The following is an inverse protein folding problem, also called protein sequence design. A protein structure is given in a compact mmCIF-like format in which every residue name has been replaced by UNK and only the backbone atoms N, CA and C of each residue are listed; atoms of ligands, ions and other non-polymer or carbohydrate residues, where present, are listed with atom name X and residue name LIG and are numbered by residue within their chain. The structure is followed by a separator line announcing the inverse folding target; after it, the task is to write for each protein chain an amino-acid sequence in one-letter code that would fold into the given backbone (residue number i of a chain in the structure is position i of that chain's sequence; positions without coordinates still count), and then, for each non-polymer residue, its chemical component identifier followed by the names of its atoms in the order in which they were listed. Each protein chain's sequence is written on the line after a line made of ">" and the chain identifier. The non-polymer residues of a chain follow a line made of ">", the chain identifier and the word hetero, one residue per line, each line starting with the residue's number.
data_IF_550976956610
#
_entry.id   IF_550976956610
#
_cell.length_a   1.000
_cell.length_b   1.000
_cell.length_c   1.000
_cell.angle_alpha   90.00
_cell.angle_beta   90.00
_cell.angle_gamma   90.00
#
_symmetry.space_group_name_H-M   'P 1'
#
loop_
_entity.id
_entity.type
_entity.pdbx_description
1 polymer ?
#
# COMPACT_ATOMS: atom_id res chain seq x y z
N UNK A 1 21.24 38.61 -20.79
CA UNK A 1 20.86 36.75 -20.60
C UNK A 1 20.87 36.12 -21.70
N UNK A 2 21.22 35.06 -22.00
CA UNK A 2 21.03 34.46 -22.87
C UNK A 2 20.44 33.11 -22.92
N UNK A 3 20.33 32.59 -24.07
CA UNK A 3 19.09 32.06 -24.47
C UNK A 3 18.78 30.28 -22.83
N UNK A 4 19.83 30.04 -23.00
CA UNK A 4 19.75 29.10 -21.70
C UNK A 4 19.07 29.82 -20.21
N UNK A 5 19.83 31.22 -19.81
CA UNK A 5 19.11 31.71 -18.83
C UNK A 5 17.75 31.77 -18.82
N UNK A 6 17.46 32.73 -20.22
CA UNK A 6 15.76 32.48 -20.56
C UNK A 6 14.72 31.51 -20.28
N UNK A 7 15.23 30.26 -20.48
CA UNK A 7 14.95 28.82 -20.78
C UNK A 7 14.82 28.50 -19.02
N UNK A 8 15.66 28.44 -18.51
CA UNK A 8 15.74 28.43 -16.92
C UNK A 8 15.29 28.98 -16.22
N UNK A 9 15.20 30.60 -16.48
CA UNK A 9 14.15 31.74 -15.53
C UNK A 9 12.31 31.03 -15.61
N UNK A 10 12.41 30.74 -16.74
CA UNK A 10 11.12 30.50 -17.25
C UNK A 10 10.66 28.92 -16.46
N UNK A 11 11.40 28.27 -16.48
CA UNK A 11 11.07 26.93 -15.80
C UNK A 11 11.33 27.21 -14.41
N UNK A 12 11.93 27.86 -13.69
CA UNK A 12 11.81 28.58 -12.10
C UNK A 12 11.21 29.59 -11.58
N UNK A 13 10.25 30.32 -13.05
CA UNK A 13 9.23 30.89 -12.61
C UNK A 13 7.87 30.22 -11.79
N UNK A 14 7.27 31.01 -10.73
CA UNK A 14 6.10 30.86 -10.21
C UNK A 14 5.06 30.46 -11.22
N UNK A 15 4.43 29.09 -11.21
CA UNK A 15 3.18 29.20 -12.41
C UNK A 15 2.04 30.72 -12.09
N UNK A 16 1.55 31.41 -10.84
CA UNK A 16 0.93 32.18 -10.68
C UNK A 16 1.89 33.50 -11.51
N UNK A 17 2.89 33.62 -11.46
CA UNK A 17 3.53 34.45 -12.30
C UNK A 17 3.43 34.79 -14.03
N UNK A 18 2.98 32.88 -13.83
CA UNK A 18 3.45 33.08 -15.49
C UNK A 18 2.11 32.57 -16.18
N UNK A 19 0.98 33.04 -15.13
CA UNK A 19 -0.86 33.05 -15.54
C UNK A 19 -0.43 34.89 -15.58
N UNK A 20 0.52 35.68 -14.59
CA UNK A 20 -0.31 36.59 -15.02
C UNK A 20 0.61 37.19 -16.05
N UNK A 21 1.43 36.79 -16.54
CA UNK A 21 2.71 36.91 -18.17
C UNK A 21 1.70 36.64 -18.92
N UNK A 22 0.73 35.62 -18.79
CA UNK A 22 -0.14 35.17 -20.22
C UNK A 22 -1.11 36.02 -20.19
N UNK A 23 -1.59 36.25 -19.03
CA UNK A 23 -2.81 37.12 -19.23
C UNK A 23 -2.88 38.90 -19.26
N UNK A 24 -1.52 39.45 -18.56
CA UNK A 24 -1.29 40.54 -18.69
C UNK A 24 -0.28 41.31 -19.83
N UNK A 25 0.96 40.29 -20.26
CA UNK A 25 1.76 40.80 -21.63
C UNK A 25 1.33 39.94 -22.55
N UNK A 26 0.23 40.41 -23.43
CA UNK A 26 -0.39 39.88 -24.32
C UNK A 26 0.29 39.17 -25.34
N UNK A 27 0.71 37.89 -24.85
CA UNK A 27 1.47 36.95 -25.71
C UNK A 27 -0.01 36.31 -26.48
N UNK A 28 0.65 36.48 -27.67
CA UNK A 28 -0.28 36.01 -28.99
C UNK A 28 -0.69 34.10 -28.83
N UNK A 29 -1.55 33.89 -28.22
CA UNK A 29 -2.16 32.68 -28.09
C UNK A 29 -2.23 31.83 -29.61
N UNK A 30 -1.17 30.73 -29.92
CA UNK A 30 -1.06 30.06 -31.30
C UNK A 30 -2.15 28.63 -30.97
N UNK A 31 -3.26 29.10 -32.11
CA UNK A 31 -4.46 28.24 -32.21
C UNK A 31 -5.18 27.94 -30.60
N UNK A 32 -5.89 26.98 -30.79
CA UNK A 32 -6.64 26.72 -29.93
C UNK A 32 -5.99 25.98 -28.26
N UNK A 33 -6.49 25.93 -27.65
CA UNK A 33 -5.48 24.97 -26.25
C UNK A 33 -5.95 23.43 -26.82
N UNK A 34 -4.41 22.36 -26.52
CA UNK A 34 -4.78 20.79 -26.89
C UNK A 34 -4.86 20.45 -26.03
N UNK A 35 -5.77 18.94 -25.97
CA UNK A 35 -5.74 18.28 -25.19
C UNK A 35 -5.07 17.17 -25.71
N UNK A 36 -4.22 15.86 -24.72
CA UNK A 36 -3.35 14.70 -25.45
C UNK A 36 -4.43 13.67 -25.30
N UNK A 37 -4.08 12.92 -26.50
CA UNK A 37 -5.28 11.67 -26.66
C UNK A 37 -4.08 10.38 -27.22
N UNK A 38 -5.04 10.05 -28.10
CA UNK A 38 -4.25 8.62 -28.99
C UNK A 38 -3.48 9.51 -30.21
N UNK A 39 -2.51 9.35 -30.33
CA UNK A 39 -1.23 9.80 -31.56
C UNK A 39 -2.09 9.01 -32.94
N UNK A 40 -3.14 9.57 -34.28
CA UNK A 40 -3.54 9.39 -34.65
C UNK A 40 -3.05 9.41 -36.35
N UNK A 41 -1.38 10.17 -36.10
CA UNK A 41 -0.83 11.09 -37.05
C UNK A 41 0.51 10.35 -36.98
N UNK A 42 1.31 10.11 -36.09
CA UNK A 42 2.23 9.24 -35.97
C UNK A 42 2.77 7.84 -35.19
N UNK A 43 1.17 7.44 -34.73
CA UNK A 43 1.06 6.43 -34.08
C UNK A 43 2.17 5.92 -32.78
N UNK A 44 2.20 7.01 -32.31
CA UNK A 44 3.23 7.15 -30.98
C UNK A 44 2.39 6.78 -29.63
N UNK A 45 0.81 5.89 -30.18
CA UNK A 45 0.19 5.79 -28.78
C UNK A 45 -0.79 7.08 -27.75
N UNK A 46 -1.18 6.89 -26.37
CA UNK A 46 -1.95 8.01 -26.18
C UNK A 46 -0.84 9.03 -25.62
N UNK A 47 -1.52 9.54 -24.80
CA UNK A 47 -0.69 10.86 -24.23
C UNK A 47 -0.09 12.17 -25.07
N UNK A 48 -0.63 12.16 -26.44
CA UNK A 48 0.61 13.12 -27.79
C UNK A 48 -1.23 14.17 -28.10
N UNK A 49 -0.16 15.22 -27.94
CA UNK A 49 -0.92 16.56 -28.54
C UNK A 49 0.19 17.02 -29.59
N UNK A 50 -0.35 17.68 -30.80
CA UNK A 50 0.41 18.28 -31.59
C UNK A 50 0.09 19.19 -32.08
N UNK A 51 0.65 20.50 -31.51
CA UNK A 51 0.45 21.99 -32.29
C UNK A 51 1.41 21.98 -33.64
N UNK A 52 0.86 22.57 -34.46
CA UNK A 52 1.96 23.66 -35.95
C UNK A 52 2.23 24.88 -35.38
N UNK A 53 3.31 25.31 -34.84
CA UNK A 53 3.48 26.67 -35.35
C UNK A 53 4.64 27.41 -35.65
N UNK A 54 4.61 28.69 -36.22
CA UNK A 54 5.61 29.08 -37.20
C UNK A 54 6.75 29.44 -36.34
N UNK A 55 7.77 29.04 -37.58
CA UNK A 55 9.24 29.42 -36.74
C UNK A 55 9.87 30.89 -36.51
N UNK A 56 9.23 31.41 -36.90
CA UNK A 56 9.87 33.25 -37.01
C UNK A 56 8.19 33.71 -36.35
N UNK A 57 8.69 35.08 -35.87
CA UNK A 57 7.71 36.03 -35.41
C UNK A 57 8.24 37.41 -36.24
N UNK A 58 7.41 38.26 -36.69
CA UNK A 58 8.17 39.46 -37.30
C UNK A 58 9.40 39.44 -37.71
N UNK A 59 9.73 38.58 -38.37
CA UNK A 59 11.33 38.05 -38.99
C UNK A 59 12.76 37.51 -38.23
N UNK A 60 11.57 37.39 -36.81
CA UNK A 60 12.90 37.18 -35.65
C UNK A 60 12.45 35.52 -35.09
N UNK A 61 13.55 34.90 -34.88
CA UNK A 61 13.38 33.55 -34.23
C UNK A 61 11.83 33.24 -33.51
N UNK A 62 11.22 32.58 -33.26
CA UNK A 62 10.03 32.51 -32.54
C UNK A 62 10.12 31.59 -31.18
N UNK A 63 9.52 32.42 -30.48
CA UNK A 63 9.88 31.91 -28.93
C UNK A 63 8.21 31.51 -28.43
N UNK A 64 7.95 30.29 -27.77
CA UNK A 64 7.00 29.65 -27.46
C UNK A 64 7.19 29.62 -25.80
N UNK A 65 5.80 29.72 -25.48
CA UNK A 65 5.79 29.44 -23.84
C UNK A 65 4.85 28.54 -24.46
N UNK A 66 5.05 27.18 -23.35
CA UNK A 66 4.38 25.64 -23.25
C UNK A 66 3.42 26.08 -22.24
N UNK A 67 2.45 26.15 -21.68
CA UNK A 67 1.81 25.95 -20.39
C UNK A 67 0.46 25.17 -20.04
N UNK A 68 1.67 24.11 -19.27
CA UNK A 68 -0.25 23.24 -18.71
C UNK A 68 -1.16 23.58 -17.56
N UNK A 69 -2.10 23.53 -18.48
CA UNK A 69 -3.74 24.64 -17.86
C UNK A 69 -4.15 23.65 -16.72
N UNK A 70 -4.49 22.57 -17.42
CA UNK A 70 -4.89 21.31 -16.31
C UNK A 70 -4.95 19.63 -16.58
N UNK A 71 -5.22 18.90 -16.04
CA UNK A 71 -5.50 17.63 -16.05
C UNK A 71 -6.77 17.28 -15.89
N UNK A 72 -7.23 16.10 -17.08
CA UNK A 72 -8.44 15.70 -17.05
C UNK A 72 -9.22 14.94 -15.73
N UNK A 73 -9.81 15.31 -15.03
CA UNK A 73 -10.36 14.96 -13.55
C UNK A 73 -10.72 13.21 -14.09
N UNK A 74 -11.55 12.98 -14.94
CA UNK A 74 -11.74 11.91 -15.08
C UNK A 74 -10.44 10.60 -14.95
N UNK A 75 -9.47 11.59 -15.18
CA UNK A 75 -8.53 10.29 -15.17
C UNK A 75 -7.78 10.29 -13.36
N UNK A 76 -8.71 10.65 -12.56
CA UNK A 76 -8.49 9.94 -11.38
C UNK A 76 -7.22 9.94 -10.50
N UNK A 77 -5.99 10.59 -11.00
CA UNK A 77 -5.01 11.02 -10.63
C UNK A 77 -4.83 12.34 -9.42
N UNK A 78 -5.01 12.41 -8.73
CA UNK A 78 -4.04 13.33 -7.70
C UNK A 78 -2.95 14.01 -8.56
N UNK A 79 -2.60 15.37 -9.00
CA UNK A 79 -1.47 15.98 -9.47
C UNK A 79 -1.97 16.97 -9.32
N UNK A 80 -0.43 17.47 -8.20
CA UNK A 80 -0.81 19.12 -8.12
C UNK A 80 -0.06 19.59 -9.21
N UNK A 81 -0.80 19.62 -10.06
CA UNK A 81 -0.16 20.51 -11.11
C UNK A 81 0.60 22.05 -11.13
N UNK A 82 0.36 22.74 -9.90
CA UNK A 82 0.59 24.08 -9.17
C UNK A 82 2.09 23.30 -8.23
N UNK A 83 2.20 22.57 -8.22
CA UNK A 83 3.67 22.21 -7.93
C UNK A 83 5.00 21.70 -8.56
N UNK A 84 3.85 20.55 -9.92
CA UNK A 84 4.89 19.68 -10.24
C UNK A 84 5.08 19.99 -11.93
N UNK A 85 4.05 20.59 -12.77
CA UNK A 85 4.51 21.05 -13.82
C UNK A 85 4.86 22.50 -14.00
N UNK A 86 5.94 22.31 -14.86
CA UNK A 86 6.98 23.47 -15.20
C UNK A 86 6.48 24.15 -16.34
N UNK A 87 6.73 25.49 -16.66
CA UNK A 87 6.49 25.75 -17.78
C UNK A 87 7.66 25.82 -18.67
N UNK A 88 6.86 25.58 -19.78
CA UNK A 88 8.23 25.47 -20.89
C UNK A 88 8.56 26.06 -21.63
N UNK A 89 9.74 27.07 -21.98
CA UNK A 89 10.01 27.87 -23.21
C UNK A 89 11.09 27.23 -24.41
N UNK A 90 10.27 27.38 -25.58
CA UNK A 90 11.06 26.70 -26.27
C UNK A 90 11.60 27.95 -27.48
N UNK A 91 12.96 27.96 -27.53
CA UNK A 91 13.40 28.82 -28.28
C UNK A 91 13.46 28.21 -29.58
N UNK A 92 13.17 28.43 -30.68
CA UNK A 92 13.71 28.41 -32.34
C UNK A 92 14.55 29.05 -32.84
N UNK A 93 15.31 28.88 -33.66
CA UNK A 93 15.66 27.19 -33.93
C UNK A 93 16.20 26.46 -33.39
N UNK A 94 15.83 24.79 -32.97
CA UNK A 94 16.53 23.40 -32.13
C UNK A 94 17.91 23.24 -33.67
N UNK A 95 18.37 22.84 -33.23
CA UNK A 95 19.50 21.69 -34.37
C UNK A 95 19.58 20.39 -33.70
N UNK A 96 19.67 19.95 -34.63
CA UNK A 96 20.32 18.13 -34.42
C UNK A 96 21.22 18.12 -33.58
N UNK A 97 21.22 17.69 -32.14
CA UNK A 97 22.16 17.28 -31.35
C UNK A 97 23.62 16.55 -31.89
N UNK A 98 23.51 15.69 -33.34
CA UNK A 98 24.86 15.22 -33.86
C UNK A 98 24.83 16.42 -34.94
N UNK A 99 24.02 16.70 -35.90
CA UNK A 99 23.91 17.48 -37.34
C UNK A 99 23.57 18.73 -36.91
N UNK A 100 24.97 19.66 -36.65
CA UNK A 100 24.60 21.22 -35.91
C UNK A 100 24.16 21.77 -37.28
N UNK A 101 24.05 21.53 -38.66
CA UNK A 101 23.50 22.31 -39.28
C UNK A 101 22.08 21.92 -39.60
N UNK A 102 21.40 21.16 -39.28
CA UNK A 102 19.94 20.56 -39.10
C UNK A 102 19.09 21.07 -38.47
N UNK A 103 18.34 21.56 -38.84
CA UNK A 103 17.49 21.93 -37.93
C UNK A 103 16.08 21.40 -37.78
N UNK A 104 15.67 20.56 -36.64
CA UNK A 104 14.45 20.34 -36.24
C UNK A 104 13.72 20.42 -37.12
N UNK A 105 12.79 19.68 -37.52
CA UNK A 105 11.39 19.89 -37.90
C UNK A 105 10.19 19.61 -36.86
N UNK A 106 10.54 18.39 -36.29
CA UNK A 106 9.37 17.65 -34.96
C UNK A 106 10.13 18.17 -33.51
N UNK A 107 9.67 18.82 -32.75
CA UNK A 107 10.21 19.04 -31.41
C UNK A 107 9.54 18.41 -30.34
N UNK A 108 10.15 17.19 -29.91
CA UNK A 108 9.48 16.44 -28.95
C UNK A 108 9.49 16.69 -27.58
N UNK A 109 8.36 17.18 -26.73
CA UNK A 109 8.46 18.01 -25.42
C UNK A 109 7.69 16.96 -24.58
N UNK A 110 8.17 16.44 -23.62
CA UNK A 110 7.70 15.14 -21.95
C UNK A 110 7.60 16.48 -21.27
N UNK A 111 6.56 17.06 -20.97
CA UNK A 111 6.01 17.63 -19.79
C UNK A 111 5.88 16.22 -18.72
N UNK A 112 6.69 16.77 -17.41
CA UNK A 112 6.37 15.44 -16.02
C UNK A 112 5.81 15.84 -15.49
N UNK A 113 4.20 14.84 -15.29
CA UNK A 113 3.43 14.88 -14.21
C UNK A 113 3.89 13.96 -13.45
N UNK A 114 3.94 14.15 -11.88
CA UNK A 114 4.30 12.90 -10.98
C UNK A 114 2.58 12.32 -10.12
N UNK A 115 2.08 11.72 -11.03
CA UNK A 115 0.86 10.93 -10.25
C UNK A 115 0.89 10.93 -8.58
N UNK A 116 0.23 11.63 -8.18
CA UNK A 116 0.17 10.90 -6.39
C UNK A 116 -0.37 9.29 -6.09
N UNK A 117 0.06 8.68 -5.80
CA UNK A 117 -0.32 7.27 -5.28
C UNK A 117 0.70 6.51 -4.64
N UNK A 118 0.43 5.66 -3.74
CA UNK A 118 0.46 5.51 -2.65
C UNK A 118 0.29 3.61 -2.62
N UNK A 119 1.33 2.42 -1.96
CA UNK A 119 0.96 1.13 -1.78
C UNK A 119 0.91 0.92 -0.38
N UNK A 120 -0.23 0.82 0.50
CA UNK A 120 -0.83 0.74 1.33
C UNK A 120 -0.47 -0.59 2.25
N UNK A 121 0.06 -0.98 3.32
CA UNK A 121 0.55 -2.17 3.59
C UNK A 121 0.22 -2.04 5.41
N UNK A 122 0.18 -3.26 6.32
CA UNK A 122 0.20 -3.60 7.53
C UNK A 122 0.27 -4.62 7.60
N UNK A 123 1.04 -4.96 9.13
CA UNK A 123 0.84 -6.22 10.16
C UNK A 123 -0.26 -6.34 10.48
N UNK A 124 -0.61 -7.49 10.21
CA UNK A 124 -1.89 -8.72 10.77
C UNK A 124 -1.48 -9.33 11.99
N UNK A 125 -1.48 -9.10 13.26
CA UNK A 125 -1.58 -9.98 14.00
C UNK A 125 -2.20 -10.59 15.04
N UNK A 126 -1.88 -11.28 15.40
CA UNK A 126 -2.71 -12.24 16.50
C UNK A 126 -2.46 -12.31 18.25
N UNK A 127 -3.42 -11.58 19.42
CA UNK A 127 -2.78 -11.80 20.83
C UNK A 127 -4.06 -12.19 21.46
N UNK A 128 -3.81 -12.47 22.76
CA UNK A 128 -4.69 -13.46 23.67
C UNK A 128 -5.63 -11.82 23.72
N UNK A 129 -7.22 -12.62 24.06
CA UNK A 129 -8.00 -11.76 24.00
C UNK A 129 -8.48 -10.90 25.57
N UNK A 130 -8.22 -9.38 25.15
CA UNK A 130 -8.39 -8.53 25.93
C UNK A 130 -6.82 -8.08 27.12
N UNK A 131 -5.65 -8.23 25.80
CA UNK A 131 -5.02 -8.36 26.76
C UNK A 131 -3.79 -6.82 25.79
N UNK A 132 -2.77 -6.72 26.16
CA UNK A 132 -2.67 -5.78 25.56
C UNK A 132 -0.95 -5.92 25.13
N UNK A 133 -0.86 -7.38 24.93
CA UNK A 133 0.61 -7.35 24.46
C UNK A 133 0.92 -7.60 23.05
N UNK A 134 1.91 -8.04 22.66
CA UNK A 134 2.80 -7.69 21.15
C UNK A 134 1.73 -8.40 20.42
N UNK A 135 1.95 -9.60 20.63
CA UNK A 135 0.99 -10.28 19.84
C UNK A 135 2.13 -11.59 19.01
N UNK A 136 1.51 -12.02 18.00
CA UNK A 136 2.37 -12.91 16.73
C UNK A 136 1.93 -12.82 15.82
N UNK A 137 3.41 -12.59 14.87
CA UNK A 137 2.57 -12.64 13.17
C UNK A 137 1.05 -13.70 13.24
N UNK A 138 0.36 -13.06 11.95
CA UNK A 138 -0.69 -14.76 11.04
C UNK A 138 -0.56 -14.61 10.12
N UNK A 139 0.37 -15.56 9.67
CA UNK A 139 0.67 -15.77 8.35
C UNK A 139 -0.79 -16.60 7.53
N UNK A 140 -1.32 -16.26 6.44
CA UNK A 140 -2.43 -16.52 5.39
C UNK A 140 -3.58 -16.12 6.03
N UNK A 141 -3.72 -14.74 6.71
CA UNK A 141 -5.10 -14.52 7.00
C UNK A 141 -5.11 -13.60 5.39
N UNK A 142 -6.58 -13.85 4.43
CA UNK A 142 -7.05 -13.47 3.15
C UNK A 142 -7.71 -12.13 3.44
N UNK A 143 -7.37 -11.18 2.85
CA UNK A 143 -8.02 -9.91 2.62
C UNK A 143 -8.39 -9.59 0.55
N UNK A 144 -9.21 -8.92 0.73
CA UNK A 144 -9.82 -8.23 -0.10
C UNK A 144 -9.88 -6.62 0.33
N UNK A 145 -9.61 -5.91 -0.84
CA UNK A 145 -9.50 -4.43 -0.69
C UNK A 145 -10.65 -3.55 -1.35
N UNK A 146 -11.39 -2.82 -0.94
CA UNK A 146 -12.69 -2.38 -1.08
C UNK A 146 -12.76 -0.32 -1.45
N UNK A 147 -13.65 0.19 -2.11
CA UNK A 147 -14.26 1.25 -1.44
C UNK A 147 -15.50 1.54 -1.73
N UNK A 148 -16.28 2.85 -1.15
CA UNK A 148 -17.77 2.22 -1.51
C UNK A 148 -18.10 3.60 -2.41
N UNK A 149 -18.54 3.05 -3.35
CA UNK A 149 -19.56 3.91 -4.28
C UNK A 149 -20.86 4.05 -4.20
N UNK A 150 -21.23 4.90 -4.20
CA UNK A 150 -22.14 5.18 -4.12
C UNK A 150 -23.38 4.47 -2.90
N UNK A 151 -22.63 4.33 -1.86
CA UNK A 151 -23.18 3.39 -0.69
C UNK A 151 -22.97 1.93 -0.36
N UNK A 152 -22.46 1.11 -1.79
CA UNK A 152 -22.29 -0.15 -1.94
C UNK A 152 -20.98 -0.43 -1.98
N UNK A 153 -20.30 -1.54 -1.55
CA UNK A 153 -19.01 -1.79 -2.09
C UNK A 153 -18.20 -2.23 -3.21
N UNK A 154 -17.38 -2.02 -3.72
CA UNK A 154 -16.62 -2.05 -4.46
C UNK A 154 -15.10 -2.95 -4.58
N UNK A 155 -14.94 -3.55 -4.99
CA UNK A 155 -13.53 -4.81 -4.58
C UNK A 155 -12.99 -4.15 -5.68
N UNK A 156 -11.43 -3.91 -5.30
CA UNK A 156 -10.45 -4.05 -6.22
C UNK A 156 -9.97 -5.31 -7.17
N UNK A 157 -10.18 -4.89 -8.17
CA UNK A 157 -10.13 -5.76 -9.34
C UNK A 157 -8.72 -6.60 -10.09
N UNK A 158 -7.98 -7.68 -10.49
CA UNK A 158 -7.24 -8.58 -10.84
C UNK A 158 -6.27 -8.18 -11.75
N UNK A 159 -7.09 -7.27 -12.42
CA UNK A 159 -6.33 -6.69 -14.04
C UNK A 159 -5.14 -6.26 -13.32
N UNK A 160 -4.00 -5.96 -14.27
CA UNK A 160 -2.86 -4.86 -14.03
C UNK A 160 -3.67 -3.62 -14.22
N UNK A 161 -3.33 -2.58 -13.16
CA UNK A 161 -3.35 -1.00 -13.54
C UNK A 161 -3.15 -0.46 -15.07
N UNK A 162 -4.16 -0.16 -16.01
CA UNK A 162 -3.71 0.92 -17.51
C UNK A 162 -3.63 1.99 -17.05
N UNK A 163 -2.61 2.68 -17.26
CA UNK A 163 -2.81 3.92 -17.52
C UNK A 163 -2.87 4.29 -16.07
N UNK A 164 -2.22 3.89 -14.75
CA UNK A 164 -2.23 4.13 -13.40
C UNK A 164 -4.15 4.50 -12.78
N UNK A 165 -4.53 3.37 -13.42
CA UNK A 165 -6.40 3.59 -13.35
C UNK A 165 -6.45 2.17 -11.90
N UNK A 166 -7.07 1.82 -11.26
CA UNK A 166 -7.53 0.69 -10.84
C UNK A 166 -9.20 0.59 -11.20
N UNK A 167 -9.47 -0.68 -11.53
CA UNK A 167 -10.54 -1.53 -11.72
C UNK A 167 -11.65 -1.83 -10.65
N UNK A 168 -12.74 -1.45 -10.53
CA UNK A 168 -13.28 -1.54 -8.96
C UNK A 168 -14.47 -2.21 -9.38
N UNK A 169 -15.14 -3.85 -8.88
CA UNK A 169 -15.97 -4.16 -8.82
C UNK A 169 -16.67 -5.05 -8.48
N UNK A 170 -18.04 -5.62 -8.68
CA UNK A 170 -18.87 -6.12 -7.98
C UNK A 170 -18.63 -7.26 -7.87
N UNK A 171 -18.41 -8.40 -6.77
CA UNK A 171 -18.23 -9.64 -7.09
C UNK A 171 -19.67 -10.36 -7.21
N UNK A 172 -18.80 -11.58 -8.23
CA UNK A 172 -19.95 -12.40 -8.42
C UNK A 172 -20.74 -13.33 -6.91
N UNK A 173 -22.07 -13.24 -7.48
CA UNK A 173 -22.77 -13.88 -6.14
C UNK A 173 -22.58 -13.26 -4.51
N UNK A 174 -21.97 -11.80 -5.00
CA UNK A 174 -22.00 -11.18 -3.78
C UNK A 174 -20.57 -11.92 -2.16
N UNK A 175 -19.94 -12.79 -3.60
CA UNK A 175 -18.72 -13.84 -3.19
C UNK A 175 -17.60 -13.33 -3.38
N UNK A 176 -16.38 -12.24 -2.81
CA UNK A 176 -15.25 -11.77 -2.66
C UNK A 176 -14.34 -12.46 -2.95
N UNK A 177 -14.62 -13.66 -1.61
CA UNK A 177 -13.52 -14.23 -1.13
C UNK A 177 -13.38 -15.51 -2.51
N UNK A 178 -14.11 -16.09 -2.98
CA UNK A 178 -14.34 -17.00 -3.83
C UNK A 178 -14.53 -16.35 -5.78
N UNK A 179 -14.96 -15.47 -5.90
CA UNK A 179 -14.44 -14.55 -7.03
C UNK A 179 -12.85 -14.23 -7.27
N UNK A 180 -12.66 -15.44 -8.64
CA UNK A 180 -11.18 -15.14 -9.59
C UNK A 180 -10.82 -13.72 -9.39
N UNK A 181 -11.73 -12.56 -10.21
CA UNK A 181 -11.65 -11.44 -10.49
C UNK A 181 -11.19 -10.27 -9.13
N UNK A 182 -11.44 -10.47 -8.41
CA UNK A 182 -11.36 -9.97 -7.17
C UNK A 182 -9.83 -10.17 -6.63
N UNK A 183 -8.87 -8.94 -6.27
CA UNK A 183 -8.01 -9.20 -5.86
C UNK A 183 -7.63 -9.89 -4.55
N UNK A 184 -6.55 -10.88 -3.83
CA UNK A 184 -6.55 -11.40 -2.99
C UNK A 184 -5.16 -10.49 -2.19
N UNK A 185 -4.97 -10.51 -0.77
CA UNK A 185 -4.12 -9.76 -0.29
C UNK A 185 -3.51 -10.80 0.88
N UNK A 186 -2.50 -11.33 0.92
CA UNK A 186 -2.65 -12.72 2.17
C UNK A 186 -1.15 -12.16 2.58
N UNK A 187 -1.73 -12.43 4.16
CA UNK A 187 -0.64 -12.19 5.15
C UNK A 187 0.41 -13.02 4.87
N UNK A 188 2.06 -12.43 5.07
CA UNK A 188 3.28 -13.62 5.15
C UNK A 188 3.51 -13.94 6.55
N UNK A 189 4.45 -14.59 6.32
CA UNK A 189 5.34 -14.83 7.88
C UNK A 189 5.19 -13.62 8.76
N UNK A 190 5.88 -12.73 8.74
CA UNK A 190 6.03 -11.76 8.94
C UNK A 190 4.57 -11.29 9.50
N UNK A 191 3.60 -11.93 8.98
CA UNK A 191 1.87 -10.85 8.85
C UNK A 191 1.83 -10.21 8.53
N UNK A 192 2.78 -9.32 7.46
CA UNK A 192 2.46 -8.42 6.05
C UNK A 192 1.34 -8.70 5.17
N UNK A 193 0.50 -8.15 5.48
CA UNK A 193 -0.52 -7.77 4.39
C UNK A 193 0.19 -6.54 3.61
N UNK A 194 0.29 -6.39 1.80
CA UNK A 194 0.40 -5.32 1.18
C UNK A 194 -0.34 -5.31 -0.28
N UNK A 195 -0.63 -4.28 -0.66
CA UNK A 195 -1.32 -3.95 -1.65
C UNK A 195 0.21 -4.24 -3.03
N UNK A 196 1.45 -4.54 -2.71
CA UNK A 196 2.96 -4.74 -3.51
C UNK A 196 2.60 -3.56 -4.49
N UNK A 197 2.43 -3.99 -6.05
CA UNK A 197 2.97 -2.74 -7.22
C UNK A 197 1.62 -2.46 -7.57
N UNK A 198 0.48 -2.52 -6.57
CA UNK A 198 -1.14 -2.29 -6.45
C UNK A 198 -1.27 -0.89 -5.90
N UNK A 199 -0.96 0.48 -6.85
CA UNK A 199 -0.59 1.67 -6.40
C UNK A 199 -2.06 2.33 -6.59
N UNK A 200 -2.18 2.69 -4.93
CA UNK A 200 -3.74 3.83 -5.26
C UNK A 200 -4.23 4.91 -5.17
N UNK A 201 -4.44 5.68 -5.91
CA UNK A 201 -4.40 7.54 -5.33
C UNK A 201 -5.06 7.59 -3.95
N UNK A 202 -5.35 9.10 -4.15
CA UNK A 202 -5.83 9.25 -2.78
C UNK A 202 -7.56 9.15 -2.27
N UNK A 203 -7.80 8.88 -1.34
CA UNK A 203 -9.09 8.21 -1.05
C UNK A 203 -9.69 7.39 0.03
N UNK A 204 -10.30 7.08 0.53
CA UNK A 204 -10.85 6.37 1.63
C UNK A 204 -11.04 4.94 1.24
N UNK A 205 -9.90 4.04 1.58
CA UNK A 205 -10.79 2.28 1.30
C UNK A 205 -10.34 1.59 2.52
N UNK A 206 -10.75 0.04 2.04
CA UNK A 206 -10.90 -0.75 3.46
C UNK A 206 -10.07 -1.61 3.13
N UNK A 207 -9.83 -2.53 3.32
CA UNK A 207 -9.37 -4.19 3.77
C UNK A 207 -10.79 -4.67 4.32
N UNK A 208 -10.95 -5.44 3.72
CA UNK A 208 -12.14 -7.03 4.45
C UNK A 208 -11.46 -8.18 4.88
N UNK A 209 -11.17 -8.74 5.78
CA UNK A 209 -10.82 -10.14 6.16
C UNK A 209 -11.85 -10.87 5.50
N UNK A 210 -11.33 -11.89 4.68
CA UNK A 210 -12.12 -12.54 3.62
C UNK A 210 -12.02 -14.50 4.74
N UNK A 211 -10.97 -14.81 5.18
CA UNK A 211 -10.74 -15.59 5.50
C UNK A 211 -9.66 -15.53 7.02
N UNK A 212 -9.96 -15.66 8.14
CA UNK A 212 -8.97 -15.14 9.10
C UNK A 212 -8.35 -16.65 9.25
N UNK A 213 -7.50 -16.39 10.70
CA UNK A 213 -6.41 -17.66 10.54
C UNK A 213 -6.91 -18.31 12.19
N UNK A 214 -6.70 -19.99 11.84
CA UNK A 214 -7.45 -20.65 12.70
C UNK A 214 -7.06 -20.46 14.67
N UNK A 215 -8.02 -20.25 15.64
CA UNK A 215 -7.56 -19.76 17.07
C UNK A 215 -7.49 -18.57 16.84
N UNK A 216 -8.09 -17.98 15.85
CA UNK A 216 -8.28 -16.05 16.09
C UNK A 216 -9.74 -15.90 15.36
N UNK A 217 -10.24 -15.06 16.26
CA UNK A 217 -11.56 -14.37 16.06
C UNK A 217 -11.82 -13.26 15.01
N UNK A 218 -12.34 -13.55 13.77
CA UNK A 218 -12.45 -12.15 12.69
C UNK A 218 -13.95 -11.59 13.47
N UNK A 219 -13.27 -10.50 13.63
CA UNK A 219 -14.41 -9.42 14.14
C UNK A 219 -15.43 -8.46 13.25
N UNK A 220 -16.09 -7.50 13.42
CA UNK A 220 -16.94 -6.49 12.40
C UNK A 220 -15.31 -5.58 12.12
N UNK A 221 -14.29 -5.55 13.47
CA UNK A 221 -13.60 -4.10 12.51
C UNK A 221 -12.80 -4.71 11.69
N UNK A 222 -12.50 -6.49 11.93
CA UNK A 222 -11.35 -6.93 10.85
C UNK A 222 -12.01 -7.03 9.13
N UNK A 223 -13.52 -6.96 9.07
CA UNK A 223 -14.05 -6.37 7.96
C UNK A 223 -14.15 -5.07 7.51
N UNK A 224 -13.60 -4.46 8.25
CA UNK A 224 -13.05 -2.70 7.55
C UNK A 224 -12.11 -2.08 8.50
N UNK A 225 -11.23 -2.60 7.80
CA UNK A 225 -9.97 -2.11 8.46
C UNK A 225 -9.63 -0.58 7.55
N UNK A 226 -9.90 0.42 7.61
CA UNK A 226 -9.89 1.40 7.03
C UNK A 226 -8.10 1.89 6.78
N UNK A 227 -8.05 2.35 5.10
CA UNK A 227 -7.18 2.59 4.80
C UNK A 227 -7.26 4.70 4.39
N UNK A 228 -6.88 5.34 4.62
CA UNK A 228 -7.30 7.09 4.13
C UNK A 228 -5.46 7.49 3.73
N UNK A 229 -5.83 7.64 2.26
CA UNK A 229 -4.47 8.27 1.82
C UNK A 229 -4.30 9.77 1.28
N UNK A 230 -3.84 10.53 1.79
CA UNK A 230 -3.86 11.71 1.74
C UNK A 230 -3.83 12.68 0.10
N UNK A 231 -4.23 13.48 -0.21
CA UNK A 231 -4.25 14.08 -1.72
C UNK A 231 -2.81 14.24 -2.02
N UNK A 232 -1.94 14.65 -1.29
CA UNK A 232 -0.65 14.87 -1.28
C UNK A 232 0.25 14.56 -0.61
N UNK A 233 1.75 14.81 -0.82
CA UNK A 233 2.85 14.20 0.07
C UNK A 233 2.85 14.88 1.46
N UNK A 234 2.74 16.10 1.23
CA UNK A 234 3.06 17.23 2.14
C UNK A 234 1.59 18.00 1.91
N UNK A 235 1.39 19.01 3.29
CA UNK A 235 0.17 19.87 4.04
C UNK A 235 0.34 20.99 3.32
N UNK A 236 0.12 22.13 2.81
CA UNK A 236 0.16 23.65 2.90
C UNK A 236 1.53 24.24 3.60
N UNK A 237 1.71 23.93 4.82
CA UNK A 237 2.71 24.02 5.49
C UNK A 237 4.10 23.26 5.31
N UNK A 238 4.06 22.34 4.11
CA UNK A 238 5.20 21.51 3.89
C UNK A 238 5.62 20.43 4.80
N UNK A 239 4.32 20.03 5.86
CA UNK A 239 4.79 18.87 6.70
C UNK A 239 4.13 17.46 5.79
N UNK A 240 4.92 16.19 6.35
CA UNK A 240 4.95 15.59 5.44
C UNK A 240 3.51 14.72 5.77
N UNK A 241 2.34 13.97 4.69
CA UNK A 241 1.36 13.17 5.10
C UNK A 241 1.81 11.58 4.74
N UNK A 242 1.08 11.41 5.70
CA UNK A 242 1.56 9.41 6.12
C UNK A 242 -0.30 8.86 5.11
N UNK A 243 0.03 7.76 4.66
CA UNK A 243 -1.03 7.17 4.83
C UNK A 243 -1.45 6.43 5.77
N UNK A 244 -2.96 6.75 6.90
CA UNK A 244 -3.16 5.97 7.67
C UNK A 244 -3.99 4.24 7.61
N UNK A 245 -2.90 3.40 8.14
CA UNK A 245 -3.74 2.43 8.31
C UNK A 245 -4.59 2.15 9.78
N UNK A 246 -6.19 1.68 9.62
CA UNK A 246 -6.62 1.43 10.89
C UNK A 246 -6.28 2.65 12.10
N UNK A 247 -6.61 3.80 11.74
CA UNK A 247 -5.95 5.17 12.44
C UNK A 247 -4.46 4.96 12.68
N UNK A 248 -3.12 4.33 12.40
CA UNK A 248 -2.09 4.16 12.86
C UNK A 248 -1.48 4.73 11.49
N UNK A 249 -0.25 5.75 11.84
CA UNK A 249 0.65 6.26 10.36
C UNK A 249 1.48 5.38 9.82
N UNK A 250 1.40 4.76 8.75
CA UNK A 250 2.02 4.06 8.08
C UNK A 250 3.42 4.83 7.22
N UNK A 251 4.40 4.54 7.67
CA UNK A 251 5.80 4.52 7.20
C UNK A 251 5.73 4.40 5.59
N UNK A 252 6.50 5.20 4.68
CA UNK A 252 6.61 5.55 3.15
C UNK A 252 7.61 4.27 3.46
N UNK A 253 7.21 3.97 1.71
CA UNK A 253 7.99 2.64 1.91
C UNK A 253 9.54 3.23 0.49
N UNK A 254 10.33 2.53 1.19
CA UNK A 254 11.80 2.92 1.08
C UNK A 254 12.09 2.25 -0.58
N UNK A 255 12.50 2.86 -1.85
CA UNK A 255 12.63 2.00 -3.10
C UNK A 255 11.13 1.08 -3.47
N UNK A 256 10.35 1.47 -3.16
CA UNK A 256 9.19 0.70 -3.40
C UNK A 256 9.40 -0.69 -2.46
N UNK A 257 9.90 -1.04 -1.25
CA UNK A 257 9.88 -1.97 -0.63
C UNK A 257 9.35 -1.19 1.24
N UNK A 258 8.52 -2.01 1.85
CA UNK A 258 8.35 -1.56 3.31
C UNK A 258 9.35 -1.36 4.27
N UNK A 259 10.01 -0.32 5.05
CA UNK A 259 10.90 0.08 5.72
C UNK A 259 11.07 -0.98 6.91
N UNK A 260 12.47 -1.12 6.62
CA UNK A 260 12.89 -1.83 7.86
C UNK A 260 11.89 -1.97 9.70
N UNK A 261 12.62 -0.08 9.93
CA UNK A 261 11.46 0.67 10.49
C UNK A 261 10.30 -0.19 10.62
N UNK A 262 9.81 -0.22 10.01
CA UNK A 262 8.09 -0.49 9.95
C UNK A 262 8.21 -2.46 10.33
N UNK A 263 8.81 -3.35 9.78
CA UNK A 263 8.83 -4.66 10.12
C UNK A 263 9.13 -4.71 11.85
N UNK A 264 10.32 -3.71 11.99
CA UNK A 264 10.76 -4.27 14.04
C UNK A 264 9.40 -3.45 14.87
N UNK A 265 8.75 -2.19 14.60
CA UNK A 265 7.81 -2.04 15.07
C UNK A 265 6.35 -2.18 14.69
N UNK A 266 6.47 -3.28 13.31
CA UNK A 266 5.03 -4.12 13.35
C UNK A 266 3.57 -3.42 12.99
N UNK A 267 4.07 -2.01 12.56
CA UNK A 267 3.33 -0.57 12.70
C UNK A 267 3.11 -0.40 10.90
N UNK A 268 1.79 -0.20 10.77
CA UNK A 268 0.62 -0.49 11.00
C UNK A 268 0.06 -1.74 11.45
N UNK A 269 -0.49 -1.81 12.97
CA UNK A 269 -0.99 -3.29 13.02
C UNK A 269 -2.14 -3.66 13.32
N UNK A 270 -2.81 -4.80 12.90
CA UNK A 270 -3.95 -4.84 12.64
C UNK A 270 -4.27 -6.60 13.72
N UNK A 271 -4.94 -6.13 14.81
CA UNK A 271 -5.42 -7.42 15.42
C UNK A 271 -6.41 -8.16 15.27
N UNK A 272 -6.42 -9.46 15.49
CA UNK A 272 -7.23 -10.65 15.93
C UNK A 272 -6.81 -11.04 17.14
N UNK A 273 -8.04 -11.40 17.84
CA UNK A 273 -8.10 -12.04 19.37
C UNK A 273 -8.37 -13.19 19.09
N UNK A 274 -7.50 -14.04 20.30
CA UNK A 274 -7.69 -15.81 20.31
C UNK A 274 -9.69 -15.97 20.67
N UNK A 275 -10.06 -17.10 20.18
CA UNK A 275 -11.38 -17.39 20.37
C UNK A 275 -11.21 -17.65 22.44
N UNK A 276 -12.39 -17.04 22.80
CA UNK A 276 -12.19 -17.41 24.46
C UNK A 276 -12.52 -18.94 24.27
N UNK A 277 -11.61 -19.69 25.13
CA UNK A 277 -11.99 -21.08 25.54
C UNK A 277 -13.33 -21.21 26.43
N UNK A 278 -14.41 -21.43 26.14
CA UNK A 278 -15.85 -21.60 26.83
C UNK A 278 -15.03 -23.11 28.14
N UNK A 279 -15.06 -22.66 29.11
CA UNK A 279 -14.42 -23.38 30.41
C UNK A 279 -16.14 -24.43 30.75
N UNK A 280 -16.89 -24.41 29.93
CA UNK A 280 -17.75 -25.05 30.14
C UNK A 280 -17.67 -26.61 29.44
N UNK A 281 -16.72 -27.77 30.12
CA UNK A 281 -17.10 -28.77 30.56
C UNK A 281 -18.45 -29.39 30.89
N UNK A 282 -18.68 -29.96 29.41
CA UNK A 282 -20.31 -30.25 29.20
C UNK A 282 -20.61 -31.19 30.70
N UNK A 283 -21.84 -30.56 31.15
CA UNK A 283 -22.41 -31.02 33.06
C UNK A 283 -22.70 -32.50 32.35
N UNK A 284 -22.20 -32.81 33.19
CA UNK A 284 -22.98 -34.54 32.91
C UNK A 284 -24.38 -34.51 33.54
N UNK A 285 -24.88 -35.66 32.63
CA UNK A 285 -26.39 -35.52 33.13
C UNK A 285 -26.91 -35.78 33.82
N UNK A 286 -27.43 -34.56 34.77
CA UNK A 286 -27.68 -35.33 36.02
C UNK A 286 -29.22 -35.86 36.39
N UNK A 287 -28.65 -37.49 36.40
CA UNK A 287 -29.82 -38.65 36.88
C UNK A 287 -30.79 -37.93 37.60
N UNK A 288 -31.82 -38.71 38.07
CA UNK A 288 -32.94 -38.18 38.67
C UNK A 288 -32.47 -38.03 40.17
N UNK A 289 -33.17 -37.03 40.70
CA UNK A 289 -32.55 -36.59 42.27
C UNK A 289 -33.54 -37.44 42.71
N UNK A 290 -33.99 -38.12 43.88
CA UNK A 290 -34.45 -38.46 44.90
C UNK A 290 -33.96 -38.28 46.33
N UNK A 291 -34.55 -38.00 47.29
CA UNK A 291 -33.97 -37.28 48.17
C UNK A 291 -33.43 -38.69 49.69
N UNK A 292 -32.09 -37.91 50.69
CA UNK A 292 -32.39 -38.05 51.96
C UNK A 292 -31.66 -39.80 52.65
N UNK A 293 -30.62 -40.45 52.68
CA UNK A 293 -30.46 -40.98 53.72
C UNK A 293 -28.36 -40.48 54.18
N UNK A 294 -28.35 -40.61 55.34
CA UNK A 294 -27.22 -40.66 56.14
C UNK A 294 -26.35 -41.45 55.72
N UNK A 295 -24.99 -41.42 55.55
CA UNK A 295 -23.84 -41.81 55.50
C UNK A 295 -22.71 -41.78 55.08
N UNK A 296 -21.99 -41.51 56.68
CA UNK A 296 -19.98 -41.34 56.65
C UNK A 296 -19.38 -41.72 55.24
N UNK A 297 -18.39 -41.36 55.26
CA UNK A 297 -16.93 -41.06 55.25
C UNK A 297 -16.66 -42.18 53.85
N UNK A 298 -15.94 -41.41 53.12
CA UNK A 298 -14.30 -41.77 52.61
C UNK A 298 -13.63 -40.46 51.47
N UNK A 299 -12.26 -39.96 52.02
CA UNK A 299 -11.07 -39.20 51.28
C UNK A 299 -10.66 -40.64 50.89
N UNK A 300 -10.68 -40.51 49.49
CA UNK A 300 -9.52 -41.40 48.71
C UNK A 300 -8.72 -40.41 47.86
N UNK A 301 -7.14 -40.70 47.24
CA UNK A 301 -6.85 -39.83 47.25
C UNK A 301 -7.27 -40.31 45.16
N UNK A 302 -7.61 -39.24 44.30
CA UNK A 302 -7.44 -39.72 42.88
C UNK A 302 -6.11 -39.84 42.28
N UNK A 303 -5.72 -41.02 42.40
CA UNK A 303 -4.47 -41.15 41.64
C UNK A 303 -4.57 -41.42 39.78
N UNK A 304 -4.09 -39.92 38.96
CA UNK A 304 -3.67 -40.19 37.75
C UNK A 304 -2.83 -38.75 36.95
N UNK A 305 -2.37 -37.99 38.36
CA UNK A 305 -1.48 -37.25 37.47
C UNK A 305 -0.17 -37.32 38.01
N UNK A 306 0.64 -38.62 37.86
CA UNK A 306 2.04 -38.63 38.34
C UNK A 306 2.75 -39.58 36.98
N UNK A 307 2.53 -39.63 35.91
CA UNK A 307 3.07 -40.71 34.80
C UNK A 307 3.77 -39.76 34.09
N UNK A 308 4.29 -38.59 33.87
CA UNK A 308 4.87 -37.78 33.16
C UNK A 308 6.51 -37.26 33.60
N UNK A 309 6.79 -37.23 34.78
CA UNK A 309 7.73 -36.32 35.81
C UNK A 309 8.56 -37.86 36.19
N UNK A 310 8.45 -38.90 36.45
CA UNK A 310 9.36 -40.15 36.64
C UNK A 310 10.30 -40.49 35.19
N UNK A 311 9.95 -40.09 34.45
CA UNK A 311 10.45 -40.37 32.89
C UNK A 311 11.64 -39.72 32.61
N UNK A 312 11.53 -38.36 33.12
CA UNK A 312 12.50 -37.29 32.68
C UNK A 312 13.64 -37.35 33.70
N UNK A 313 13.37 -37.55 34.85
CA UNK A 313 14.76 -38.08 35.51
C UNK A 313 15.57 -39.48 35.01
N UNK A 314 14.97 -40.41 34.82
CA UNK A 314 15.45 -41.30 34.48
C UNK A 314 16.62 -41.17 33.25
N UNK A 315 16.05 -40.49 32.55
CA UNK A 315 17.05 -39.69 31.15
C UNK A 315 17.63 -39.38 31.52
N UNK A 316 17.52 -38.35 32.43
CA UNK A 316 18.64 -37.35 33.06
C UNK A 316 19.79 -38.21 33.74
N UNK A 317 19.84 -39.31 34.06
CA UNK A 317 20.57 -39.94 34.94
C UNK A 317 21.34 -40.76 34.44
N UNK A 318 20.81 -41.37 32.74
CA UNK A 318 21.32 -42.20 31.49
C UNK A 318 22.25 -41.20 31.27
N UNK A 319 21.91 -40.04 30.68
CA UNK A 319 23.23 -38.94 29.79
C UNK A 319 24.13 -38.54 31.15
N UNK A 320 23.47 -38.69 32.16
CA UNK A 320 24.88 -38.44 33.14
C UNK A 320 25.98 -39.18 33.38
N UNK A 321 25.35 -40.73 33.27
CA UNK A 321 26.15 -41.51 33.38
C UNK A 321 27.23 -41.79 32.27
N UNK A 322 26.80 -41.89 30.73
CA UNK A 322 27.46 -41.83 29.25
C UNK A 322 28.55 -40.77 29.59
N UNK A 323 28.24 -39.27 30.05
CA UNK A 323 29.15 -38.44 30.46
C UNK A 323 30.65 -38.72 31.26
N UNK A 324 29.91 -38.73 32.13
CA UNK A 324 31.17 -39.60 33.30
C UNK A 324 32.00 -40.54 32.67
N UNK A 325 31.09 -41.85 31.88
CA UNK A 325 32.12 -42.89 31.63
C UNK A 325 33.11 -41.70 30.19
N UNK A 326 32.29 -40.90 29.25
CA UNK A 326 33.11 -40.49 28.67
C UNK A 326 34.43 -39.61 29.19
N UNK A 327 34.76 -39.18 30.03
CA UNK A 327 35.33 -38.19 30.80
C UNK A 327 36.08 -39.29 31.25
N UNK A 328 35.97 -40.21 31.84
CA UNK A 328 37.21 -41.29 32.48
C UNK A 328 37.74 -41.52 31.36
N UNK A 329 37.36 -42.48 30.48
CA UNK A 329 37.81 -42.55 29.39
C UNK A 329 39.03 -41.45 28.10
N UNK A 330 38.32 -40.60 28.38
CA UNK A 330 39.58 -39.06 27.81
C UNK A 330 40.12 -38.81 28.33
N UNK A 331 40.70 -38.92 29.79
CA UNK A 331 41.68 -38.72 30.88
C UNK A 331 42.67 -40.03 30.68
N UNK A 332 42.34 -40.69 30.05
CA UNK A 332 43.31 -41.98 29.86
C UNK A 332 44.23 -42.37 28.53
N UNK A 333 43.77 -41.20 27.46
CA UNK A 333 44.60 -41.53 26.44
C UNK A 333 45.19 -39.94 26.43
N UNK A 334 46.03 -39.52 26.97
CA UNK A 334 46.99 -38.23 26.49
C UNK A 334 48.09 -38.94 27.54
#
# INVERSE_FOLDING_TARGET
>A
MTPKEFVQQIAETNRNNIRQLITEERLVQIGTSVTTGKDTVGGLGNGIARIKAPKKNQDRDAVYLIFEESIDPEVGLDVDIDQTAIPIAAILPIYHPTESTEELQEIHIYPKNVGYLRDPYFFKYGRQRGTTEKGKPLEGAVFALYQMIEGEKYYLDMAPANDLKNQWIKPADNDPLNDKNVSKFISDKEGLVTTGQRFLPSGTYYFEELKGVEGYEMDEASKRIEVIIPEFWVDAKGQPQYVVVNGQEMAELESGKVPVSAYESATPRVYNETVKETTDKPKEPSGPSNPGQSGKWSVFPQTNEARTLISLLGILLLLGAVLLIKKERGEKNE
#
